data_IF_501576867152
#
_entry.id   IF_501576867152
#
_cell.length_a   1.000
_cell.length_b   1.000
_cell.length_c   1.000
_cell.angle_alpha   90.00
_cell.angle_beta   90.00
_cell.angle_gamma   90.00
#
_symmetry.space_group_name_H-M   'P 1'
#
loop_
_entity.id
_entity.type
_entity.pdbx_description
1 polymer ?
#
# COMPACT_ATOMS: atom_id res chain seq x y z
N UNK A 1 -44.22 11.56 30.59
CA UNK A 1 -43.61 12.57 29.52
C UNK A 1 -43.25 12.08 28.01
N UNK A 2 -42.91 12.09 26.76
CA UNK A 2 -42.72 10.70 25.53
C UNK A 2 -42.25 12.21 24.87
N UNK A 3 -41.22 12.97 24.55
CA UNK A 3 -40.86 14.14 23.46
C UNK A 3 -41.07 13.41 22.57
N UNK A 4 -41.97 13.95 21.08
CA UNK A 4 -42.47 14.13 20.39
C UNK A 4 -41.43 13.93 19.08
N UNK A 5 -41.45 13.00 18.11
CA UNK A 5 -40.19 13.18 16.93
C UNK A 5 -39.75 14.06 16.03
N UNK A 6 -38.82 14.83 16.07
CA UNK A 6 -38.28 15.14 15.05
C UNK A 6 -38.59 15.17 13.96
N UNK A 7 -39.28 15.99 12.63
CA UNK A 7 -39.11 15.85 11.31
C UNK A 7 -37.64 15.79 10.52
N UNK A 8 -36.70 15.42 10.43
CA UNK A 8 -35.68 15.19 9.52
C UNK A 8 -36.08 15.68 7.71
N UNK A 9 -35.89 17.07 7.27
CA UNK A 9 -36.40 17.02 6.00
C UNK A 9 -35.85 16.33 4.98
N UNK A 10 -36.88 16.13 3.64
CA UNK A 10 -36.49 15.05 2.90
C UNK A 10 -35.71 15.52 1.96
N UNK A 11 -34.61 14.43 1.39
CA UNK A 11 -33.46 14.77 0.77
C UNK A 11 -33.39 13.23 -0.37
N UNK A 12 -33.84 13.50 -1.48
CA UNK A 12 -33.96 12.09 -2.01
C UNK A 12 -33.00 10.93 -2.33
N UNK A 13 -32.88 10.25 -1.05
CA UNK A 13 -31.85 8.63 -1.56
C UNK A 13 -32.83 8.10 -0.52
N UNK A 14 -32.90 7.03 -0.83
CA UNK A 14 -33.93 5.77 -0.28
C UNK A 14 -32.86 5.16 0.58
N UNK A 15 -32.55 4.88 1.23
CA UNK A 15 -31.29 4.10 2.36
C UNK A 15 -32.25 3.21 3.08
N UNK A 16 -32.17 1.96 2.52
CA UNK A 16 -33.41 0.64 3.27
C UNK A 16 -32.23 -0.16 3.91
N UNK A 17 -32.32 -0.29 5.13
CA UNK A 17 -31.55 -1.61 5.86
C UNK A 17 -32.58 -2.37 6.03
N UNK A 18 -32.07 -3.83 5.53
CA UNK A 18 -32.90 -4.62 5.73
C UNK A 18 -32.09 -5.56 6.80
N UNK A 19 -32.67 -5.45 7.84
CA UNK A 19 -32.04 -6.86 9.31
C UNK A 19 -32.56 -8.11 9.19
N UNK A 20 -31.70 -8.83 8.46
CA UNK A 20 -32.34 -10.46 8.96
C UNK A 20 -31.51 -10.99 10.08
N UNK A 21 -32.15 -11.92 10.80
CA UNK A 21 -32.08 -12.52 11.69
C UNK A 21 -31.31 -13.66 10.92
N UNK A 22 -29.81 -13.72 11.58
CA UNK A 22 -29.18 -15.10 11.36
C UNK A 22 -29.13 -15.47 12.50
N UNK A 23 -29.05 -16.72 13.63
CA UNK A 23 -28.58 -16.96 14.45
C UNK A 23 -27.70 -18.17 14.20
N UNK A 24 -26.54 -17.36 15.17
CA UNK A 24 -25.63 -18.02 15.46
C UNK A 24 -24.62 -17.55 17.31
N UNK A 25 -24.86 -18.54 17.67
CA UNK A 25 -24.25 -18.12 19.05
C UNK A 25 -23.07 -18.12 19.34
N UNK A 26 -23.01 -16.70 19.23
CA UNK A 26 -21.58 -15.35 19.22
C UNK A 26 -21.88 -14.31 18.43
N UNK A 27 -22.22 -13.45 19.81
CA UNK A 27 -22.82 -11.99 19.27
C UNK A 27 -22.35 -11.28 18.30
N UNK A 28 -22.00 -11.54 17.12
CA UNK A 28 -21.29 -10.56 15.92
C UNK A 28 -22.96 -10.34 15.08
N UNK A 29 -22.75 -8.51 14.97
CA UNK A 29 -23.84 -8.22 13.88
C UNK A 29 -23.18 -7.90 12.80
N UNK A 30 -23.82 -8.38 11.79
CA UNK A 30 -23.22 -8.09 10.48
C UNK A 30 -24.25 -7.23 9.72
N UNK A 31 -23.85 -5.99 9.32
CA UNK A 31 -24.54 -5.15 8.44
C UNK A 31 -24.42 -4.82 6.56
N UNK A 32 -25.88 -5.36 6.46
CA UNK A 32 -25.50 -5.29 4.73
C UNK A 32 -25.93 -4.29 3.86
N UNK A 33 -25.33 -3.43 3.31
CA UNK A 33 -25.83 -2.23 2.80
C UNK A 33 -25.87 -2.34 1.69
N UNK A 34 -27.54 -2.38 1.15
CA UNK A 34 -27.65 -2.83 -0.11
C UNK A 34 -27.52 -0.90 -0.81
N UNK A 35 -27.14 -0.97 -2.38
CA UNK A 35 -27.58 0.04 -2.79
C UNK A 35 -28.35 0.13 -3.95
N UNK A 36 -29.93 0.67 -3.81
CA UNK A 36 -30.58 0.50 -4.51
C UNK A 36 -30.33 1.60 -5.95
N UNK A 37 -30.33 1.50 -7.24
CA UNK A 37 -30.63 2.14 -8.15
C UNK A 37 -31.76 2.73 -8.58
N UNK A 38 -32.17 3.67 -9.31
CA UNK A 38 -33.72 4.00 -9.81
C UNK A 38 -34.52 3.43 -10.66
N UNK A 39 -33.96 1.96 -11.12
CA UNK A 39 -34.62 1.18 -12.07
C UNK A 39 -35.09 -0.43 -11.14
N UNK A 40 -35.47 -0.37 -9.42
CA UNK A 40 -35.84 -1.32 -9.13
C UNK A 40 -35.10 -2.84 -9.63
N UNK A 41 -33.37 -2.99 -10.11
CA UNK A 41 -32.81 -4.09 -10.37
C UNK A 41 -31.87 -3.93 -8.92
N UNK A 42 -32.03 -5.24 -8.15
CA UNK A 42 -30.82 -5.52 -7.52
C UNK A 42 -29.72 -5.41 -7.97
N UNK A 43 -28.50 -4.65 -7.81
CA UNK A 43 -27.58 -5.05 -8.09
C UNK A 43 -26.88 -6.38 -6.64
N UNK A 44 -26.54 -7.41 -6.99
CA UNK A 44 -25.40 -8.47 -6.92
C UNK A 44 -24.91 -7.53 -5.59
N UNK A 45 -24.88 -7.06 -4.29
CA UNK A 45 -24.17 -6.59 -3.50
C UNK A 45 -23.29 -7.64 -3.50
N UNK A 46 -21.64 -7.23 -4.33
CA UNK A 46 -20.26 -7.63 -4.25
C UNK A 46 -19.84 -7.70 -2.35
N UNK A 47 -19.97 -8.37 -2.19
CA UNK A 47 -19.31 -8.10 -0.74
C UNK A 47 -18.11 -7.93 -1.38
N UNK A 48 -17.49 -6.52 -1.15
CA UNK A 48 -16.32 -5.97 -0.86
C UNK A 48 -15.60 -6.41 0.58
N UNK A 49 -15.03 -8.09 -0.19
CA UNK A 49 -13.96 -8.44 0.67
C UNK A 49 -12.53 -7.95 0.97
N UNK A 50 -12.03 -7.06 2.20
CA UNK A 50 -11.13 -6.62 2.60
C UNK A 50 -10.06 -7.41 1.64
N UNK A 51 -9.41 -6.75 0.91
CA UNK A 51 -7.82 -7.35 -0.13
C UNK A 51 -7.04 -7.94 1.46
N UNK A 52 -6.83 -9.13 0.45
CA UNK A 52 -5.71 -9.99 1.47
C UNK A 52 -4.86 -10.25 0.27
N UNK A 53 -3.68 -10.88 0.87
CA UNK A 53 -2.71 -11.47 0.26
C UNK A 53 -2.95 -12.59 -1.04
N UNK A 54 -4.23 -13.41 -1.05
CA UNK A 54 -4.56 -14.04 -1.97
C UNK A 54 -5.36 -13.26 -3.11
N UNK A 55 -5.23 -12.01 -2.60
CA UNK A 55 -6.35 -11.17 -3.45
C UNK A 55 -5.24 -10.31 -4.53
N UNK A 56 -4.14 -9.93 -4.08
CA UNK A 56 -2.99 -10.11 -4.54
C UNK A 56 -2.59 -10.96 -5.33
N UNK A 57 -2.47 -12.01 -5.25
CA UNK A 57 -1.59 -13.00 -5.98
C UNK A 57 -2.79 -13.24 -6.86
N UNK A 58 -4.09 -12.90 -6.78
CA UNK A 58 -5.27 -13.69 -7.81
C UNK A 58 -5.22 -12.17 -8.99
N UNK A 59 -4.66 -10.71 -8.71
CA UNK A 59 -4.70 -9.70 -9.44
C UNK A 59 -3.65 -9.88 -10.33
N UNK A 60 -2.56 -10.04 -10.00
CA UNK A 60 -1.35 -10.66 -10.74
C UNK A 60 -2.01 -11.59 -11.95
N UNK A 61 -2.63 -12.58 -11.37
CA UNK A 61 -2.83 -13.78 -12.17
C UNK A 61 -3.94 -13.63 -13.06
N UNK A 62 -4.57 -12.27 -13.24
CA UNK A 62 -5.39 -12.21 -13.91
C UNK A 62 -4.30 -10.37 -14.59
N UNK A 63 -3.45 -10.00 -14.70
CA UNK A 63 -2.71 -9.56 -15.02
C UNK A 63 -3.82 -7.32 -14.60
N UNK A 64 -4.44 -7.74 -13.69
CA UNK A 64 -5.18 -6.48 -12.88
C UNK A 64 -3.65 -6.19 -12.08
N UNK A 65 -3.63 -4.57 -12.41
CA UNK A 65 -2.95 -3.73 -11.86
C UNK A 65 -3.38 -3.11 -10.30
N UNK A 66 -2.59 -3.29 -9.15
CA UNK A 66 -2.57 -3.05 -7.78
C UNK A 66 -2.42 -1.78 -8.14
N UNK A 67 -3.40 -0.53 -7.34
CA UNK A 67 -2.88 0.84 -6.83
C UNK A 67 -2.78 0.82 -5.43
N UNK A 68 -1.45 1.21 -5.12
CA UNK A 68 -0.94 1.81 -3.69
C UNK A 68 -0.32 2.79 -3.59
N UNK A 69 -0.80 3.58 -2.63
CA UNK A 69 -0.63 4.52 -1.77
C UNK A 69 0.11 4.88 -0.67
N UNK A 70 0.68 5.77 0.02
CA UNK A 70 0.76 6.41 1.66
C UNK A 70 -0.19 6.71 1.74
N UNK A 71 -0.41 6.40 3.39
CA UNK A 71 -1.08 6.52 4.18
C UNK A 71 -1.03 7.10 5.63
N UNK A 72 -1.20 8.21 6.24
CA UNK A 72 -0.31 8.21 7.11
C UNK A 72 -1.51 8.69 8.37
N UNK A 73 -3.06 8.83 8.12
CA UNK A 73 -3.94 9.05 9.31
C UNK A 73 -5.33 8.32 8.64
N UNK A 74 -6.61 8.76 9.67
CA UNK A 74 -7.80 8.06 9.18
C UNK A 74 -8.53 8.68 8.30
N UNK A 75 -8.29 10.00 8.00
CA UNK A 75 -9.22 10.72 7.31
C UNK A 75 -8.68 10.65 5.49
N UNK A 76 -7.28 10.60 5.64
CA UNK A 76 -7.19 10.25 3.99
C UNK A 76 -7.37 9.08 3.56
N UNK A 77 -6.38 7.76 4.52
CA UNK A 77 -7.03 6.35 4.36
C UNK A 77 -8.41 5.98 4.38
N UNK A 78 -9.41 6.77 4.80
CA UNK A 78 -11.25 6.28 4.45
C UNK A 78 -11.04 7.24 3.14
N UNK A 79 -10.26 8.39 2.70
CA UNK A 79 -10.58 8.70 1.25
C UNK A 79 -10.31 7.18 0.45
N UNK A 80 -8.87 7.40 0.55
CA UNK A 80 -8.32 6.21 -0.34
C UNK A 80 -8.67 5.20 -0.33
N UNK A 81 -9.65 4.70 0.10
CA UNK A 81 -9.89 3.31 0.39
C UNK A 81 -11.62 4.05 -0.31
N UNK A 82 -12.44 4.59 0.20
CA UNK A 82 -13.63 4.90 -0.43
C UNK A 82 -13.15 5.00 -2.19
N UNK A 83 -11.62 5.53 -2.63
CA UNK A 83 -11.62 5.77 -4.03
C UNK A 83 -10.96 4.62 -5.09
N UNK A 84 -11.09 3.58 -3.97
CA UNK A 84 -10.77 2.39 -4.48
C UNK A 84 -9.05 1.73 -4.49
N UNK A 85 -8.36 2.64 -3.30
CA UNK A 85 -6.78 2.39 -3.71
C UNK A 85 -7.00 0.53 -3.20
N UNK A 86 -6.06 -0.66 -3.59
CA UNK A 86 -6.08 -1.62 -3.25
C UNK A 86 -4.95 -1.78 -1.93
N UNK A 87 -3.95 -1.08 -1.82
CA UNK A 87 -3.05 -0.76 -0.71
C UNK A 87 -2.77 0.39 0.21
N UNK A 88 -2.92 0.42 0.75
CA UNK A 88 -2.63 1.65 2.26
C UNK A 88 -1.25 1.42 2.61
N UNK A 89 -0.02 2.02 2.33
CA UNK A 89 1.80 1.67 2.75
C UNK A 89 1.46 2.86 4.08
N UNK A 90 1.92 2.48 5.15
CA UNK A 90 1.72 3.26 6.26
C UNK A 90 3.67 3.58 6.36
N UNK A 91 3.75 4.54 5.16
CA UNK A 91 5.66 4.65 4.98
C UNK A 91 6.41 5.17 6.20
N UNK A 92 7.40 4.44 6.32
CA UNK A 92 8.68 5.76 7.30
C UNK A 92 9.17 6.92 6.42
N UNK A 93 8.47 6.96 5.54
CA UNK A 93 8.53 8.55 4.65
C UNK A 93 7.67 9.82 5.83
N UNK A 94 6.89 9.20 6.07
CA UNK A 94 6.11 9.91 7.09
C UNK A 94 7.34 10.60 8.06
N UNK A 95 8.74 10.19 8.00
CA UNK A 95 9.70 10.97 8.66
C UNK A 95 10.06 12.35 7.82
N UNK A 96 9.79 12.73 6.61
CA UNK A 96 10.13 13.21 5.82
C UNK A 96 9.12 14.17 5.46
N UNK A 97 7.71 13.85 4.96
CA UNK A 97 6.75 14.07 4.82
C UNK A 97 5.65 14.86 5.87
N UNK A 98 5.64 14.12 6.82
CA UNK A 98 4.72 14.50 8.33
C UNK A 98 5.16 14.74 9.37
N UNK A 99 6.75 14.61 9.63
CA UNK A 99 7.52 14.87 10.70
C UNK A 99 8.69 15.97 10.11
N UNK A 100 8.66 16.33 9.07
CA UNK A 100 9.77 17.32 8.93
C UNK A 100 10.88 17.07 8.47
N UNK A 101 11.43 15.92 8.64
CA UNK A 101 12.71 15.31 8.73
C UNK A 101 13.28 15.28 7.75
N UNK A 102 15.22 15.51 7.65
CA UNK A 102 15.63 14.96 6.56
C UNK A 102 15.99 13.58 6.04
N UNK A 103 15.45 12.55 6.41
CA UNK A 103 15.69 11.45 5.84
C UNK A 103 14.44 10.56 7.24
N UNK A 104 14.23 9.16 6.51
CA UNK A 104 13.71 8.46 7.08
C UNK A 104 14.08 7.55 8.70
N UNK A 105 15.31 7.44 8.93
CA UNK A 105 16.61 7.40 9.58
C UNK A 105 15.61 7.13 11.47
N UNK A 106 15.22 8.37 11.29
CA UNK A 106 14.91 8.75 13.35
C UNK A 106 13.17 9.05 13.19
N UNK A 107 12.53 7.63 11.97
CA UNK A 107 11.46 7.41 12.44
C UNK A 107 11.40 6.24 13.33
N UNK A 108 10.76 6.10 14.47
CA UNK A 108 10.54 5.03 15.66
C UNK A 108 9.87 4.18 15.20
N UNK A 109 9.61 2.82 15.84
CA UNK A 109 8.93 1.78 15.86
C UNK A 109 7.41 2.43 16.74
N UNK A 110 7.45 3.44 17.56
CA UNK A 110 6.26 3.75 18.45
C UNK A 110 5.88 4.83 17.06
N UNK A 111 6.34 5.60 16.34
CA UNK A 111 5.42 6.74 15.21
C UNK A 111 5.16 5.39 14.07
N UNK A 112 5.76 4.78 13.67
CA UNK A 112 4.80 3.95 12.95
C UNK A 112 3.58 2.79 13.71
N UNK A 113 3.91 2.32 14.85
CA UNK A 113 2.68 1.89 15.15
C UNK A 113 1.44 3.02 15.70
N UNK A 114 1.60 4.24 15.88
CA UNK A 114 0.58 5.15 15.85
C UNK A 114 0.07 5.72 14.37
N UNK A 115 0.84 5.27 13.19
CA UNK A 115 0.20 5.88 12.39
C UNK A 115 -0.85 4.93 11.74
N UNK A 116 -0.20 3.67 11.83
CA UNK A 116 -0.46 2.65 11.79
C UNK A 116 -1.87 1.93 12.38
N UNK A 117 -2.16 2.33 13.65
CA UNK A 117 -3.32 2.39 14.38
C UNK A 117 -4.55 3.67 13.70
N UNK A 118 -3.96 4.98 13.43
CA UNK A 118 -4.85 5.77 12.54
C UNK A 118 -4.76 5.37 11.60
N UNK A 119 -4.65 4.79 10.42
CA UNK A 119 -4.79 4.43 9.31
C UNK A 119 -5.46 3.17 9.61
N UNK A 120 -5.61 2.22 10.32
CA UNK A 120 -6.86 1.18 10.36
C UNK A 120 -7.89 1.75 10.54
N UNK A 121 -7.91 2.45 11.46
CA UNK A 121 -9.10 3.67 11.91
C UNK A 121 -10.26 3.59 10.76
N UNK A 122 -9.35 4.17 9.80
CA UNK A 122 -10.37 4.93 8.56
C UNK A 122 -10.16 3.84 7.29
N UNK A 123 -9.51 3.01 7.66
CA UNK A 123 -9.77 1.52 6.35
C UNK A 123 -10.53 0.45 6.67
N UNK A 124 -11.47 -0.14 5.60
CA UNK A 124 -12.39 -0.96 5.35
C UNK A 124 -12.20 -2.13 4.55
N UNK A 125 -11.37 -1.47 3.52
CA UNK A 125 -11.27 -2.60 2.11
C UNK A 125 -9.85 -2.66 1.92
N UNK A 126 -8.90 -1.71 1.98
CA UNK A 126 -7.86 -1.70 1.66
C UNK A 126 -6.84 -2.74 2.45
N UNK A 127 -5.83 -3.14 2.28
CA UNK A 127 -4.67 -3.91 2.41
C UNK A 127 -3.88 -3.05 3.21
N UNK A 128 -3.71 -2.84 4.43
CA UNK A 128 -2.55 -1.86 5.01
C UNK A 128 -1.28 -2.41 5.80
N UNK A 129 -0.25 -1.87 4.88
CA UNK A 129 0.84 -2.33 4.91
C UNK A 129 1.70 -1.53 5.52
N UNK A 130 2.67 -2.17 6.83
CA UNK A 130 3.40 -0.81 7.96
C UNK A 130 5.01 -1.07 7.75
N UNK A 131 5.88 0.02 7.56
CA UNK A 131 7.04 0.00 7.74
C UNK A 131 8.02 -0.52 8.86
N UNK A 132 8.63 -1.72 8.80
CA UNK A 132 9.41 -1.64 9.77
C UNK A 132 10.27 -0.48 9.83
N UNK A 133 10.87 0.20 10.34
CA UNK A 133 11.21 1.35 10.78
C UNK A 133 12.93 0.99 10.67
N UNK A 134 14.22 2.09 10.37
CA UNK A 134 15.68 1.48 10.38
C UNK A 134 16.37 1.35 12.14
N UNK A 135 16.53 0.09 12.25
CA UNK A 135 17.06 -0.06 13.42
C UNK A 135 16.09 -1.25 14.06
N UNK A 136 14.77 -1.04 13.86
CA UNK A 136 14.10 -2.20 14.30
C UNK A 136 14.14 -3.60 14.17
N UNK A 137 14.68 -4.30 12.71
CA UNK A 137 14.86 -5.61 12.59
C UNK A 137 16.02 -5.94 11.66
N UNK A 138 16.91 -4.57 11.35
CA UNK A 138 18.38 -5.11 10.72
C UNK A 138 19.37 -6.29 11.54
N UNK A 139 19.14 -6.00 12.72
CA UNK A 139 19.90 -6.68 13.85
C UNK A 139 19.68 -8.37 13.53
N UNK A 140 18.34 -8.84 13.96
CA UNK A 140 18.48 -10.12 14.05
C UNK A 140 16.89 -10.60 13.69
N UNK A 141 16.61 -11.75 12.79
CA UNK A 141 15.06 -12.06 12.74
C UNK A 141 14.58 -11.70 13.82
N UNK A 142 14.82 -12.36 15.49
CA UNK A 142 14.12 -12.19 16.43
C UNK A 142 13.35 -10.80 16.58
N UNK A 143 13.97 -9.54 16.18
CA UNK A 143 14.14 -8.44 16.76
C UNK A 143 13.02 -7.99 15.98
N UNK A 144 12.80 -8.28 13.86
CA UNK A 144 12.27 -7.95 12.64
C UNK A 144 10.58 -8.52 13.65
N UNK A 145 10.73 -10.38 14.11
CA UNK A 145 8.98 -10.64 14.51
C UNK A 145 8.88 -10.01 15.08
N UNK A 146 9.18 -8.92 16.41
CA UNK A 146 8.97 -8.26 17.69
C UNK A 146 8.71 -6.82 16.89
N UNK A 147 9.38 -6.28 16.50
CA UNK A 147 8.57 -5.26 15.85
C UNK A 147 7.60 -5.37 14.93
N UNK A 148 8.01 -6.47 13.85
CA UNK A 148 6.70 -6.73 13.16
C UNK A 148 5.30 -6.91 13.93
N UNK A 149 5.11 -7.69 15.39
CA UNK A 149 3.94 -8.16 15.73
C UNK A 149 3.23 -6.97 16.58
N UNK A 150 4.01 -5.97 16.85
CA UNK A 150 3.80 -4.54 17.07
C UNK A 150 3.16 -3.49 16.28
N UNK A 151 3.50 -3.73 15.09
CA UNK A 151 3.00 -3.08 13.70
C UNK A 151 1.44 -3.95 13.11
N UNK A 152 1.67 -5.74 13.61
CA UNK A 152 0.44 -6.50 13.31
C UNK A 152 -1.01 -6.16 14.42
N UNK A 153 -0.17 -5.96 15.89
CA UNK A 153 -1.17 -5.36 16.72
C UNK A 153 -1.31 -3.93 16.66
N UNK A 154 -1.32 -3.32 15.93
CA UNK A 154 -1.57 -1.76 15.57
C UNK A 154 -2.72 -1.52 14.20
N UNK A 155 -2.85 -2.92 13.95
CA UNK A 155 -3.15 -3.00 12.79
C UNK A 155 -3.07 -3.27 11.48
N UNK A 156 -1.50 -3.08 11.15
CA UNK A 156 -1.13 -3.52 9.73
C UNK A 156 -1.59 -5.20 9.50
N UNK A 157 -1.89 -5.17 8.66
CA UNK A 157 -2.26 -6.76 7.55
C UNK A 157 -1.15 -7.26 7.19
N UNK A 158 0.55 -6.70 6.69
CA UNK A 158 1.65 -6.93 6.15
C UNK A 158 2.75 -5.90 6.57
N UNK A 159 3.81 -6.07 7.17
CA UNK A 159 4.83 -5.53 7.16
C UNK A 159 5.89 -5.50 5.95
N UNK A 160 6.68 -4.13 5.76
CA UNK A 160 7.81 -3.86 4.69
C UNK A 160 8.78 -3.79 5.72
N UNK A 161 9.79 -4.60 4.66
CA UNK A 161 11.36 -4.14 5.05
C UNK A 161 12.22 -4.32 3.80
N UNK A 162 13.58 -3.35 4.16
CA UNK A 162 14.45 -3.14 2.77
C UNK A 162 15.93 -3.88 2.79
N UNK A 163 16.00 -4.65 1.95
CA UNK A 163 17.37 -5.20 1.74
C UNK A 163 17.09 -6.20 0.87
N UNK A 164 18.53 -7.05 0.52
CA UNK A 164 18.21 -8.07 -0.96
C UNK A 164 18.60 -9.47 -0.15
N UNK A 165 19.20 -9.82 -0.74
CA UNK A 165 19.66 -11.31 -0.54
C UNK A 165 19.62 -11.66 1.39
N UNK A 166 20.26 -10.55 1.74
CA UNK A 166 20.74 -10.90 3.19
C UNK A 166 19.39 -10.65 4.21
N UNK A 167 18.35 -10.43 3.65
CA UNK A 167 17.09 -10.48 4.16
C UNK A 167 16.18 -11.21 3.89
N UNK A 168 16.84 -12.27 3.32
CA UNK A 168 15.74 -13.20 2.68
C UNK A 168 15.26 -14.22 3.99
N UNK A 169 16.78 -14.45 4.69
CA UNK A 169 16.24 -15.38 6.20
C UNK A 169 15.15 -14.71 7.12
N UNK A 170 15.27 -13.39 7.08
CA UNK A 170 14.27 -12.77 8.07
C UNK A 170 12.63 -12.58 7.26
N UNK A 171 12.44 -12.40 5.73
CA UNK A 171 11.55 -12.93 5.08
C UNK A 171 10.89 -13.88 5.79
N UNK A 172 11.49 -14.85 5.43
CA UNK A 172 10.88 -16.74 5.41
C UNK A 172 10.49 -16.73 6.85
N UNK A 173 11.59 -16.22 8.05
CA UNK A 173 11.25 -16.34 9.69
C UNK A 173 9.91 -15.68 9.80
N UNK A 174 9.20 -14.66 9.02
CA UNK A 174 8.43 -13.75 9.53
C UNK A 174 7.19 -14.70 9.23
N UNK A 175 7.14 -15.08 8.02
CA UNK A 175 6.36 -15.90 6.93
C UNK A 175 5.93 -16.76 7.73
N UNK A 176 6.89 -17.59 8.23
CA UNK A 176 6.32 -18.72 8.35
C UNK A 176 6.02 -18.79 9.72
N UNK A 177 5.79 -17.47 10.57
CA UNK A 177 4.95 -17.23 11.63
C UNK A 177 4.15 -16.61 11.88
N UNK A 178 3.27 -16.66 10.39
CA UNK A 178 1.82 -15.82 10.01
C UNK A 178 2.27 -14.60 9.79
N UNK A 179 3.21 -13.81 9.44
CA UNK A 179 3.51 -12.57 9.07
C UNK A 179 3.68 -12.18 7.66
N UNK A 180 3.05 -11.76 6.97
CA UNK A 180 2.96 -11.51 5.62
C UNK A 180 4.05 -10.32 5.11
N UNK A 181 4.91 -10.34 4.55
CA UNK A 181 6.05 -9.58 3.95
C UNK A 181 6.20 -8.79 2.41
N UNK A 182 6.33 -7.61 2.45
CA UNK A 182 6.58 -6.65 1.68
C UNK A 182 8.32 -6.40 1.53
N UNK A 183 8.43 -7.18 0.22
CA UNK A 183 10.39 -7.08 -0.04
C UNK A 183 10.53 -5.80 0.18
N UNK A 184 11.34 -4.82 0.19
CA UNK A 184 11.68 -3.99 -0.90
C UNK A 184 13.16 -3.59 -1.44
N UNK A 185 13.38 -3.60 -2.27
CA UNK A 185 14.94 -4.30 -3.03
C UNK A 185 14.63 -2.50 -3.92
N UNK A 186 16.15 -2.52 -4.71
CA UNK A 186 16.08 -0.93 -5.44
C UNK A 186 16.62 -0.46 -4.79
N UNK A 187 16.43 1.02 -5.04
CA UNK A 187 16.93 1.96 -3.70
C UNK A 187 16.17 1.89 -2.50
N UNK A 188 16.86 1.68 -1.75
CA UNK A 188 16.18 1.71 -0.05
C UNK A 188 16.67 2.83 0.71
N UNK A 189 15.38 3.76 0.84
CA UNK A 189 15.55 5.20 1.77
C UNK A 189 16.55 4.72 2.90
N UNK A 190 16.44 3.75 3.56
CA UNK A 190 16.81 3.70 5.04
C UNK A 190 18.32 3.28 5.03
N UNK A 191 18.98 2.68 3.65
CA UNK A 191 20.10 2.90 2.99
C UNK A 191 20.92 3.87 2.15
N UNK A 192 20.60 5.00 2.21
CA UNK A 192 20.55 6.23 1.58
C UNK A 192 22.06 6.54 1.71
N UNK A 193 22.86 6.42 3.26
CA UNK A 193 23.85 7.14 3.31
C UNK A 193 24.70 6.09 2.61
N UNK A 194 24.62 4.81 2.58
CA UNK A 194 26.07 3.88 1.70
C UNK A 194 25.74 3.76 0.30
N UNK A 195 24.18 4.19 -0.26
CA UNK A 195 23.92 4.39 -1.36
C UNK A 195 25.14 5.90 -1.99
N UNK A 196 25.13 7.05 -1.24
CA UNK A 196 25.28 7.95 -1.40
C UNK A 196 24.36 9.10 -2.10
N UNK A 197 23.10 8.93 -1.71
CA UNK A 197 22.25 9.49 -1.92
C UNK A 197 21.18 8.79 -2.72
N UNK A 198 20.04 9.37 -3.16
CA UNK A 198 19.18 8.72 -4.23
C UNK A 198 19.54 8.54 -5.12
N UNK A 199 20.03 7.38 -5.86
CA UNK A 199 20.39 6.82 -7.16
C UNK A 199 19.60 5.73 -7.39
N UNK A 200 19.38 5.56 -8.79
CA UNK A 200 18.99 4.51 -9.57
C UNK A 200 19.86 3.30 -9.48
N UNK A 201 18.90 1.99 -8.86
CA UNK A 201 19.96 0.97 -8.67
C UNK A 201 19.49 -0.41 -9.73
N UNK A 202 20.80 -1.57 -9.69
CA UNK A 202 20.14 -2.33 -10.45
C UNK A 202 20.89 -2.22 -12.09
N UNK A 203 21.70 -1.17 -12.66
CA UNK A 203 22.31 -0.36 -13.61
C UNK A 203 23.93 -1.50 -13.92
N UNK A 204 23.96 -1.96 -15.06
CA UNK A 204 25.06 -2.85 -15.74
C UNK A 204 24.99 -3.74 -14.97
N UNK A 205 25.89 -4.23 -14.21
CA UNK A 205 26.82 -5.04 -13.52
C UNK A 205 25.98 -5.60 -12.02
N UNK A 206 25.26 -4.33 -11.82
CA UNK A 206 24.39 -4.62 -10.41
C UNK A 206 22.77 -5.05 -10.88
N UNK A 207 22.48 -5.31 -12.09
CA UNK A 207 21.35 -5.94 -12.68
C UNK A 207 20.94 -7.05 -12.02
N UNK A 208 21.99 -8.43 -12.30
CA UNK A 208 21.81 -9.87 -11.93
C UNK A 208 21.72 -9.66 -10.28
N UNK A 209 22.57 -8.63 -9.43
CA UNK A 209 22.27 -8.78 -7.89
C UNK A 209 21.02 -8.60 -7.55
N UNK A 210 20.19 -7.70 -8.24
CA UNK A 210 18.74 -7.43 -7.94
C UNK A 210 17.78 -8.01 -8.42
N UNK A 211 18.09 -8.97 -9.19
CA UNK A 211 17.62 -9.98 -9.88
C UNK A 211 17.57 -11.08 -9.05
N UNK A 212 18.95 -11.44 -8.74
CA UNK A 212 19.09 -12.37 -7.56
C UNK A 212 18.07 -12.07 -5.88
N UNK A 213 18.18 -10.33 -5.90
CA UNK A 213 17.33 -10.20 -4.45
C UNK A 213 15.83 -10.49 -4.97
N UNK A 214 15.36 -10.05 -5.75
CA UNK A 214 13.99 -10.79 -5.93
C UNK A 214 13.43 -11.99 -5.58
N UNK A 215 14.72 -13.08 -6.44
CA UNK A 215 14.63 -14.18 -6.38
C UNK A 215 14.42 -14.92 -4.86
N UNK A 216 15.51 -14.57 -4.15
CA UNK A 216 15.60 -14.56 -2.79
C UNK A 216 14.83 -14.47 -1.96
N UNK A 217 13.57 -13.34 -2.07
CA UNK A 217 12.24 -12.81 -1.48
C UNK A 217 11.39 -13.94 -1.56
N UNK A 218 11.16 -13.94 -2.95
CA UNK A 218 9.98 -14.75 -4.03
C UNK A 218 10.58 -16.27 -2.97
N UNK A 219 11.38 -16.81 -3.37
CA UNK A 219 11.56 -17.95 -2.33
C UNK A 219 11.20 -18.10 -1.10
N UNK A 220 12.00 -17.12 -0.53
CA UNK A 220 11.10 -17.07 1.23
C UNK A 220 9.59 -16.81 1.32
N UNK A 221 9.35 -16.67 0.55
CA UNK A 221 7.85 -16.40 0.69
C UNK A 221 7.49 -15.12 0.57
N UNK A 222 7.74 -14.00 0.36
CA UNK A 222 7.43 -12.76 0.61
C UNK A 222 5.96 -12.22 -0.40
N UNK A 223 5.33 -11.76 0.31
CA UNK A 223 4.05 -11.57 -0.43
C UNK A 223 3.92 -10.50 -1.54
N UNK A 224 4.79 -9.72 -1.35
CA UNK A 224 5.26 -8.46 -2.39
C UNK A 224 6.36 -8.15 -2.60
N UNK A 225 6.79 -7.93 -3.73
CA UNK A 225 8.25 -7.57 -3.97
C UNK A 225 8.17 -6.16 -4.26
N UNK A 226 8.49 -5.02 -3.87
CA UNK A 226 8.70 -3.91 -4.04
C UNK A 226 10.00 -3.07 -4.52
N UNK A 227 10.14 -2.11 -6.04
CA UNK A 227 11.01 -2.24 -6.40
C UNK A 227 11.10 -0.74 -6.44
N UNK A 228 12.33 0.01 -5.94
CA UNK A 228 12.14 1.77 -5.99
C UNK A 228 13.33 1.76 -7.36
N UNK A 229 13.13 2.90 -8.46
CA UNK A 229 14.38 4.01 -8.47
C UNK A 229 15.47 2.46 -9.14
N UNK A 230 14.41 1.28 -10.21
CA UNK A 230 15.07 0.08 -11.18
C UNK A 230 14.83 0.57 -12.42
N UNK A 231 15.63 0.38 -12.96
CA UNK A 231 15.71 0.21 -14.79
C UNK A 231 14.38 -0.10 -15.18
N UNK A 232 13.28 0.17 -16.32
CA UNK A 232 11.82 -0.59 -16.04
C UNK A 232 12.28 -1.68 -17.13
N UNK A 233 13.21 -2.15 -17.62
CA UNK A 233 13.47 -3.15 -18.59
C UNK A 233 14.15 -4.22 -17.21
N UNK A 234 14.55 -3.90 -16.85
CA UNK A 234 15.37 -4.67 -15.23
C UNK A 234 13.71 -5.05 -15.06
N UNK A 235 13.00 -4.14 -14.18
CA UNK A 235 11.98 -4.36 -13.37
C UNK A 235 10.55 -5.26 -14.27
N UNK A 236 10.90 -5.13 -15.55
CA UNK A 236 10.16 -6.26 -16.37
C UNK A 236 10.51 -7.35 -15.83
N UNK A 237 11.92 -7.39 -16.00
CA UNK A 237 12.51 -8.75 -15.88
C UNK A 237 12.48 -9.67 -14.72
N UNK A 238 12.08 -9.06 -13.77
CA UNK A 238 11.90 -8.90 -12.39
C UNK A 238 10.54 -9.61 -12.08
N UNK A 239 9.40 -8.45 -12.93
CA UNK A 239 8.40 -8.92 -12.69
C UNK A 239 7.57 -10.21 -13.25
N UNK A 240 8.23 -10.94 -14.53
CA UNK A 240 8.36 -12.09 -15.14
C UNK A 240 8.59 -13.37 -14.05
N UNK A 241 9.59 -12.99 -13.62
CA UNK A 241 10.78 -13.85 -13.01
C UNK A 241 10.08 -14.49 -11.62
N UNK A 242 9.69 -13.75 -10.93
CA UNK A 242 9.23 -14.21 -9.11
C UNK A 242 7.65 -14.09 -9.46
N UNK A 243 7.30 -14.97 -8.57
CA UNK A 243 5.55 -15.69 -8.48
C UNK A 243 5.05 -14.50 -7.84
N UNK A 244 5.19 -14.04 -6.21
CA UNK A 244 4.62 -12.94 -6.08
C UNK A 244 4.50 -11.76 -6.51
N UNK A 245 3.32 -10.49 -6.57
CA UNK A 245 2.99 -9.68 -6.82
C UNK A 245 4.21 -8.92 -6.82
N UNK A 246 4.56 -7.40 -8.02
CA UNK A 246 5.43 -6.73 -8.16
C UNK A 246 5.05 -5.22 -7.93
N UNK A 247 5.23 -4.58 -7.15
CA UNK A 247 5.16 -3.06 -7.28
C UNK A 247 5.88 -2.06 -7.27
N UNK A 248 6.38 -1.32 -8.17
CA UNK A 248 7.20 -0.31 -8.55
C UNK A 248 6.89 1.49 -8.06
N UNK A 249 7.65 1.92 -8.26
CA UNK A 249 7.98 3.52 -8.13
C UNK A 249 8.97 3.61 -8.43
N UNK A 250 8.78 4.33 -9.89
CA UNK A 250 10.39 4.72 -10.32
C UNK A 250 10.91 3.26 -11.48
N UNK A 251 9.92 2.45 -11.22
CA UNK A 251 10.32 0.93 -11.76
C UNK A 251 9.83 0.35 -13.37
N UNK A 252 9.15 1.67 -13.89
CA UNK A 252 8.04 1.69 -15.21
C UNK A 252 7.25 0.62 -14.89
N UNK A 253 5.99 1.22 -15.65
CA UNK A 253 4.73 0.49 -16.27
C UNK A 253 4.58 -1.17 -15.98
N UNK A 254 5.39 -2.25 -16.39
CA UNK A 254 5.17 -3.19 -16.41
C UNK A 254 5.00 -4.73 -15.28
N UNK A 255 5.41 -3.62 -13.97
CA UNK A 255 5.59 -4.40 -12.68
C UNK A 255 3.90 -4.20 -12.44
N UNK A 256 3.25 -5.30 -11.29
CA UNK A 256 2.09 -5.81 -11.19
C UNK A 256 1.05 -4.30 -10.83
N UNK A 257 1.95 -3.66 -9.65
CA UNK A 257 1.33 -2.33 -9.32
C UNK A 257 2.22 -1.57 -9.01
N UNK A 258 1.69 -0.16 -8.51
CA UNK A 258 2.63 1.25 -8.26
C UNK A 258 1.85 1.51 -7.37
N UNK A 259 3.41 2.55 -6.66
CA UNK A 259 3.05 3.01 -4.77
C UNK A 259 3.64 4.78 -5.56
N UNK A 260 2.93 5.72 -5.00
CA UNK A 260 3.10 7.00 -4.59
C UNK A 260 3.25 7.42 -3.41
N UNK A 261 4.16 8.54 -2.93
CA UNK A 261 4.09 9.06 -1.78
C UNK A 261 2.70 9.93 -1.52
N UNK A 262 2.01 9.70 -1.25
CA UNK A 262 0.64 10.80 -0.88
C UNK A 262 0.58 12.06 -1.53
N UNK A 263 1.48 12.59 -0.37
CA UNK A 263 2.15 14.03 -0.73
C UNK A 263 2.64 14.93 -1.51
N UNK A 264 3.83 13.78 -2.60
CA UNK A 264 4.20 14.03 -3.77
C UNK A 264 2.99 13.54 -4.65
N UNK A 265 1.86 12.95 -5.31
CA UNK A 265 0.81 12.49 -5.86
C UNK A 265 -0.02 13.84 -5.79
N UNK A 266 -0.14 14.47 -5.13
CA UNK A 266 -1.15 15.73 -4.64
C UNK A 266 -0.03 17.10 -4.51
N UNK A 267 0.70 16.72 -5.04
CA UNK A 267 1.58 18.10 -5.67
C UNK A 267 2.31 19.03 -4.09
N UNK A 268 1.99 18.62 -2.95
CA UNK A 268 1.80 19.36 -1.25
C UNK A 268 3.26 19.13 -0.93
N UNK A 269 4.42 18.15 -1.62
CA UNK A 269 5.45 18.20 -0.91
C UNK A 269 6.46 19.49 -1.21
N UNK A 270 6.93 20.16 -0.01
CA UNK A 270 7.79 21.24 -0.28
C UNK A 270 9.14 21.14 -0.95
N UNK A 271 9.71 20.21 -1.10
CA UNK A 271 10.50 19.69 -1.43
C UNK A 271 11.06 19.05 -2.85
N UNK A 272 11.96 18.64 -3.17
CA UNK A 272 12.25 18.53 -5.15
C UNK A 272 11.38 17.06 -5.49
N UNK A 273 10.45 17.65 -6.41
CA UNK A 273 9.78 16.37 -6.62
C UNK A 273 10.83 15.45 -7.54
N UNK A 274 10.63 14.02 -7.41
CA UNK A 274 11.61 13.32 -7.68
C UNK A 274 10.77 12.77 -9.57
N UNK A 275 11.47 12.52 -10.32
CA UNK A 275 10.96 12.27 -11.90
C UNK A 275 10.09 11.30 -11.90
N UNK A 276 9.79 9.92 -11.28
CA UNK A 276 8.66 9.48 -11.40
C UNK A 276 7.49 10.13 -10.74
N UNK A 277 7.31 11.22 -9.88
CA UNK A 277 5.89 11.37 -9.81
C UNK A 277 5.29 12.59 -10.47
N UNK A 278 4.19 12.23 -10.72
CA UNK A 278 3.31 12.76 -11.43
C UNK A 278 2.39 13.46 -10.12
N UNK A 279 1.69 14.92 -10.68
CA UNK A 279 1.12 15.73 -9.58
C UNK A 279 -0.20 15.54 -10.42
N UNK A 280 -1.13 14.08 -9.54
CA UNK A 280 -2.99 13.87 -9.80
C UNK A 280 -3.88 15.18 -9.07
N UNK A 281 -2.95 16.13 -8.62
CA UNK A 281 -4.08 17.72 -8.39
C UNK A 281 -4.55 18.49 -9.48
N UNK A 282 -3.25 18.23 -10.67
CA UNK A 282 -3.48 19.04 -12.00
C UNK A 282 -5.05 18.61 -12.20
N UNK A 283 -5.63 19.69 -12.85
CA UNK A 283 -7.02 19.75 -13.28
C UNK A 283 -7.84 19.45 -12.62
N UNK A 284 -8.22 18.67 -11.23
CA UNK A 284 -8.75 18.22 -10.58
C UNK A 284 -9.60 19.28 -9.55
N UNK A 285 -10.82 18.83 -9.02
CA UNK A 285 -11.40 20.00 -8.60
C UNK A 285 -11.30 19.53 -6.60
N UNK A 286 -11.11 18.09 -6.34
CA UNK A 286 -10.98 17.67 -5.38
C UNK A 286 -9.54 16.67 -4.97
N UNK A 287 -9.09 16.30 -3.92
CA UNK A 287 -8.54 14.89 -3.31
C UNK A 287 -9.15 14.00 -3.95
N UNK A 288 -10.38 13.76 -3.49
CA UNK A 288 -10.94 12.52 -4.06
C UNK A 288 -10.80 12.56 -5.73
N UNK A 289 -11.02 12.94 -6.38
CA UNK A 289 -11.00 12.89 -7.69
C UNK A 289 -9.37 13.09 -8.26
N UNK A 290 -8.80 13.63 -7.53
CA UNK A 290 -6.81 12.80 -8.13
C UNK A 290 -6.75 11.56 -7.25
N UNK A 291 -7.46 11.17 -6.16
CA UNK A 291 -6.83 9.74 -6.06
C UNK A 291 -7.85 8.76 -6.96
N UNK A 292 -8.61 8.72 -7.20
CA UNK A 292 -9.56 8.26 -8.37
C UNK A 292 -8.92 8.34 -9.70
N UNK A 293 -7.81 9.62 -10.00
CA UNK A 293 -7.63 9.55 -11.34
C UNK A 293 -6.31 8.67 -10.97
N UNK A 294 -5.43 8.60 -9.96
CA UNK A 294 -4.36 7.83 -9.84
C UNK A 294 -4.61 6.56 -10.01
N UNK A 295 -5.74 5.99 -9.46
CA UNK A 295 -6.43 4.32 -9.46
C UNK A 295 -6.60 4.03 -10.94
N UNK A 296 -7.79 5.03 -11.90
CA UNK A 296 -7.57 4.72 -12.87
C UNK A 296 -6.68 4.32 -13.88
N UNK A 297 -5.45 5.59 -13.56
CA UNK A 297 -4.72 4.97 -14.52
C UNK A 297 -3.69 4.27 -14.18
N UNK A 298 -3.26 3.47 -13.19
CA UNK A 298 -2.47 2.18 -12.88
C UNK A 298 -3.57 1.45 -13.33
N UNK A 299 -4.67 1.02 -13.54
CA UNK A 299 -5.41 0.17 -13.53
C UNK A 299 -5.55 0.30 -15.14
N UNK A 300 -5.40 1.27 -16.12
CA UNK A 300 -5.40 1.40 -17.04
C UNK A 300 -4.02 1.33 -17.95
N UNK A 301 -3.30 0.90 -16.78
CA UNK A 301 -1.85 0.64 -17.32
C UNK A 301 -0.87 1.96 -18.08
N UNK A 302 -1.68 3.42 -18.26
CA UNK A 302 -1.47 4.69 -18.64
C UNK A 302 -0.62 5.49 -17.15
N UNK A 303 -0.16 4.67 -16.34
CA UNK A 303 0.83 5.37 -15.66
C UNK A 303 1.51 4.50 -14.60
N UNK A 304 2.78 4.40 -14.71
CA UNK A 304 3.38 5.50 -15.14
C UNK A 304 3.83 5.49 -16.54
N UNK A 305 4.02 6.58 -17.03
CA UNK A 305 4.26 6.68 -18.52
C UNK A 305 5.96 6.44 -18.93
N UNK A 306 6.33 6.92 -19.76
CA UNK A 306 8.26 7.09 -20.49
C UNK A 306 8.97 8.30 -19.68
N UNK A 307 7.87 9.23 -19.13
CA UNK A 307 8.70 10.18 -18.61
C UNK A 307 9.19 10.09 -17.21
N UNK A 308 8.24 9.22 -16.55
CA UNK A 308 8.05 9.21 -14.88
C UNK A 308 9.28 7.67 -15.00
N UNK A 309 9.54 6.96 -15.55
CA UNK A 309 10.58 5.31 -15.60
C UNK A 309 11.62 5.80 -15.81
N UNK A 310 12.65 5.12 -15.64
CA UNK A 310 14.05 5.15 -15.35
C UNK A 310 14.30 3.79 -16.45
N UNK A 311 15.61 4.20 -17.41
CA UNK A 311 16.57 3.49 -18.79
C UNK A 311 17.47 2.63 -17.92
#
# INVERSE_FOLDING_TARGET
LVPAPIKQPDCGSSRAVLRLPFGWQGGGHFTIIARFNLKGRLKKAEHILMITVNTLQKMKAEGEKIAMLTAYESSFAALMDNAGVDVLLVGDSLGMTVQGRKSTLPVSLRDMCYHTENVARGTENAMIVSDLPFGAYQQSKEQAFAAAAELMAAGAHMVKLEGGVWMAETTEFLQMRGIPVCAHIGLTPQSVFAFGGYKVQGRGDKAEALLADAKAHDQAGAAIVLMECVPAELAKKVTETVSCPTIGIGAGVDCDGQVLVMHDMLGIFPGKTAKFVKNFMQGKDSVQAAVEAYVHEVKAKTFPAAEHSFA
#
